data_IF_956089713868
#
_entry.id   IF_956089713868
#
_cell.length_a   1.000
_cell.length_b   1.000
_cell.length_c   1.000
_cell.angle_alpha   90.00
_cell.angle_beta   90.00
_cell.angle_gamma   90.00
#
_symmetry.space_group_name_H-M   'P 1'
#
loop_
_entity.id
_entity.type
_entity.pdbx_description
1 polymer ?
#
# COMPACT_ATOMS: atom_id res chain seq x y z
N UNK A 1 -6.07 -5.37 -22.83
CA UNK A 1 -6.82 -4.84 -21.30
C UNK A 1 -6.19 -5.44 -20.31
N UNK A 2 -4.92 -4.52 -20.21
CA UNK A 2 -4.23 -5.21 -18.81
C UNK A 2 -5.01 -4.58 -17.27
N UNK A 3 -6.02 -6.07 -17.01
CA UNK A 3 -6.71 -5.84 -15.60
C UNK A 3 -5.50 -5.42 -14.89
N UNK A 4 -6.05 -4.56 -13.93
CA UNK A 4 -5.61 -3.71 -12.93
C UNK A 4 -4.85 -4.58 -11.26
N UNK A 5 -4.39 -5.41 -11.71
CA UNK A 5 -3.95 -6.10 -10.42
C UNK A 5 -3.18 -5.85 -9.32
N UNK A 6 -3.68 -4.89 -8.77
CA UNK A 6 -3.12 -4.17 -7.82
C UNK A 6 -3.69 -4.71 -6.33
N UNK A 7 -4.21 -5.98 -6.04
CA UNK A 7 -4.89 -5.83 -5.29
C UNK A 7 -4.49 -7.17 -4.27
N UNK A 8 -3.92 -7.75 -4.56
CA UNK A 8 -2.60 -8.22 -3.23
C UNK A 8 -1.67 -8.41 -2.56
N UNK A 9 -0.69 -7.90 -3.55
CA UNK A 9 0.28 -7.61 -2.72
C UNK A 9 0.60 -6.46 -2.16
N UNK A 10 0.04 -4.85 -2.22
CA UNK A 10 0.44 -3.88 -1.40
C UNK A 10 -0.43 -4.32 -0.33
N UNK A 11 -1.79 -4.39 -0.78
CA UNK A 11 -2.53 -4.76 1.30
C UNK A 11 -1.94 -6.08 1.74
N UNK A 12 -1.38 -7.17 1.42
CA UNK A 12 -1.20 -7.88 2.23
C UNK A 12 0.39 -7.40 2.66
N UNK A 13 1.15 -6.68 2.20
CA UNK A 13 2.26 -6.17 2.48
C UNK A 13 1.94 -5.10 4.05
N UNK A 14 1.52 -4.43 3.87
CA UNK A 14 0.58 -3.20 4.46
C UNK A 14 -0.10 -4.19 5.96
N UNK A 15 -0.86 -5.04 5.87
CA UNK A 15 -1.75 -5.75 6.93
C UNK A 15 -0.77 -7.12 7.48
N UNK A 16 0.58 -7.07 7.14
CA UNK A 16 1.02 -8.37 8.29
C UNK A 16 1.40 -7.88 9.53
N UNK A 17 1.41 -6.70 9.66
CA UNK A 17 2.09 -6.15 10.84
C UNK A 17 1.02 -6.37 12.19
N UNK A 18 -0.20 -7.08 12.12
CA UNK A 18 -1.21 -7.52 13.11
C UNK A 18 -1.12 -9.26 13.17
N UNK A 19 -0.15 -9.13 14.34
CA UNK A 19 -0.43 -10.58 15.27
C UNK A 19 -1.13 -10.24 16.15
N UNK A 20 -2.16 -11.39 16.47
CA UNK A 20 -2.88 -11.50 17.38
C UNK A 20 -2.81 -11.52 18.90
N UNK A 21 -4.72 -11.30 19.72
CA UNK A 21 -4.44 -11.13 20.99
C UNK A 21 -3.91 -9.92 21.68
N UNK A 22 -4.71 -9.32 21.74
CA UNK A 22 -5.15 -8.56 23.25
C UNK A 22 -6.51 -8.30 23.80
N UNK A 23 -6.77 -8.79 24.71
CA UNK A 23 -8.60 -8.71 24.84
C UNK A 23 -8.81 -7.41 25.38
N UNK A 24 -10.39 -6.89 23.98
CA UNK A 24 -11.07 -5.89 24.37
C UNK A 24 -11.39 -5.48 25.54
N UNK A 25 -10.71 -4.81 26.68
CA UNK A 25 -11.53 -4.38 27.95
C UNK A 25 -12.26 -3.19 27.44
N UNK A 26 -13.57 -2.97 27.48
CA UNK A 26 -14.70 -2.20 27.19
C UNK A 26 -14.64 -0.76 27.69
N UNK A 27 -14.06 0.15 27.20
CA UNK A 27 -14.01 1.24 27.64
C UNK A 27 -14.74 2.33 26.84
N UNK A 28 -16.13 2.90 27.52
CA UNK A 28 -17.30 3.21 27.76
C UNK A 28 -16.61 4.95 27.29
N UNK A 29 -15.82 5.50 26.30
CA UNK A 29 -15.70 6.79 25.92
C UNK A 29 -16.49 6.94 24.10
N UNK A 30 -16.51 8.22 24.41
CA UNK A 30 -17.15 8.75 23.07
C UNK A 30 -15.96 8.61 22.01
N UNK A 31 -14.78 8.14 22.06
CA UNK A 31 -13.81 7.50 21.19
C UNK A 31 -13.90 6.37 20.18
N UNK A 32 -14.91 5.57 20.94
CA UNK A 32 -15.46 4.32 20.47
C UNK A 32 -16.12 4.03 18.79
N UNK A 33 -16.72 5.07 18.45
CA UNK A 33 -17.41 4.94 17.29
C UNK A 33 -16.90 5.24 15.96
N UNK A 34 -15.79 6.28 16.23
CA UNK A 34 -14.81 6.70 15.40
C UNK A 34 -13.96 5.77 15.09
N UNK A 35 -13.25 4.84 15.86
CA UNK A 35 -12.50 3.69 16.21
C UNK A 35 -13.39 2.02 15.71
N UNK A 36 -14.39 2.22 15.92
CA UNK A 36 -15.45 1.67 15.13
C UNK A 36 -15.80 1.32 13.69
N UNK A 37 -15.66 2.23 13.17
CA UNK A 37 -15.67 2.82 11.63
C UNK A 37 -14.39 2.78 11.32
N UNK A 38 -13.10 3.19 11.63
CA UNK A 38 -11.77 2.64 11.39
C UNK A 38 -11.78 1.30 11.57
N UNK A 39 -12.01 0.96 12.07
CA UNK A 39 -12.17 -1.08 12.57
C UNK A 39 -12.50 -1.57 11.28
N UNK A 40 -14.18 -1.26 11.11
CA UNK A 40 -15.20 -2.03 10.09
C UNK A 40 -14.07 -1.27 8.46
N UNK A 41 -13.97 0.06 8.31
CA UNK A 41 -12.75 0.62 6.84
C UNK A 41 -12.03 -1.05 6.63
N UNK A 42 -11.00 -1.30 7.55
CA UNK A 42 -9.89 -1.86 7.84
C UNK A 42 -10.80 -3.56 7.49
N UNK A 43 -11.59 -3.69 8.01
CA UNK A 43 -12.42 -4.95 8.19
C UNK A 43 -13.05 -5.28 6.60
N UNK A 44 -13.42 -4.54 5.75
CA UNK A 44 -13.96 -4.11 4.64
C UNK A 44 -12.80 -4.78 3.66
N UNK A 45 -11.67 -3.72 4.22
CA UNK A 45 -10.43 -4.03 2.98
C UNK A 45 -10.20 -5.17 3.02
N UNK A 46 -9.96 -6.14 3.74
CA UNK A 46 -9.48 -7.60 4.24
C UNK A 46 -10.49 -8.33 3.76
N UNK A 47 -12.09 -8.32 4.05
CA UNK A 47 -12.95 -8.74 2.88
C UNK A 47 -12.66 -8.92 1.68
N UNK A 48 -12.68 -7.37 1.23
CA UNK A 48 -12.17 -7.52 -0.54
C UNK A 48 -11.21 -8.44 -1.06
N UNK A 49 -9.68 -8.36 0.08
CA UNK A 49 -8.66 -8.60 -0.72
C UNK A 49 -9.02 -10.35 -0.40
N UNK A 50 -10.22 -11.06 0.66
CA UNK A 50 -10.68 -12.36 0.60
C UNK A 50 -11.44 -12.63 -0.83
N UNK A 51 -12.39 -11.99 -1.07
CA UNK A 51 -13.87 -12.14 -1.61
C UNK A 51 -13.55 -11.51 -3.00
N UNK A 52 -12.90 -10.65 -3.36
CA UNK A 52 -12.70 -9.94 -4.18
C UNK A 52 -14.05 -8.73 -5.12
N UNK A 53 -14.61 -8.82 -3.99
CA UNK A 53 -16.15 -7.61 -3.58
C UNK A 53 -16.54 -6.84 -3.75
N UNK A 54 -16.44 -6.19 -5.29
CA UNK A 54 -16.43 -4.62 -5.22
C UNK A 54 -17.39 -3.24 -4.17
N UNK A 55 -18.13 -4.16 -3.61
CA UNK A 55 -19.02 -3.69 -2.76
C UNK A 55 -18.07 -3.20 -1.50
N UNK A 56 -17.28 -4.03 -1.04
CA UNK A 56 -16.09 -4.64 0.02
C UNK A 56 -15.39 -3.00 0.07
N UNK A 57 -14.82 -2.52 -1.31
CA UNK A 57 -14.37 -1.12 -1.28
C UNK A 57 -14.88 0.18 -0.80
N UNK A 58 -16.56 0.13 -1.21
CA UNK A 58 -17.59 0.97 -1.58
C UNK A 58 -17.41 0.82 0.24
N UNK A 59 -17.86 0.15 0.69
CA UNK A 59 -17.80 0.09 2.37
C UNK A 59 -16.63 0.30 3.05
N UNK A 60 -15.53 0.29 2.48
CA UNK A 60 -14.44 0.76 2.91
C UNK A 60 -14.09 2.05 3.04
N UNK A 61 -14.43 2.51 2.07
CA UNK A 61 -14.77 4.18 1.35
C UNK A 61 -15.68 4.97 2.67
N UNK A 62 -16.75 4.55 2.87
CA UNK A 62 -17.95 5.12 3.20
C UNK A 62 -16.99 4.95 5.14
N UNK A 63 -16.72 3.93 5.43
CA UNK A 63 -16.60 3.85 7.04
C UNK A 63 -15.17 4.67 7.26
N UNK A 64 -13.90 5.01 6.26
CA UNK A 64 -12.79 5.38 6.55
C UNK A 64 -13.12 6.85 6.33
N UNK A 65 -13.88 7.43 5.62
CA UNK A 65 -14.51 8.78 5.42
C UNK A 65 -15.17 9.39 7.03
N UNK A 66 -16.20 8.27 7.47
CA UNK A 66 -16.72 8.69 9.13
C UNK A 66 -15.73 8.80 9.84
N UNK A 67 -14.50 8.02 9.46
CA UNK A 67 -13.53 7.73 10.90
C UNK A 67 -12.81 9.02 10.79
N UNK A 68 -12.46 9.43 9.46
CA UNK A 68 -11.64 11.28 9.26
C UNK A 68 -12.12 11.97 10.01
N UNK A 69 -12.94 12.40 10.64
CA UNK A 69 -13.91 13.23 11.38
C UNK A 69 -13.11 13.44 12.44
N UNK A 70 -12.50 12.32 13.46
CA UNK A 70 -11.98 12.53 14.43
C UNK A 70 -9.98 12.41 13.78
N UNK A 71 -9.17 14.05 14.26
CA UNK A 71 -8.27 14.18 13.73
C UNK A 71 -7.12 13.28 14.39
N UNK A 72 -7.21 12.60 15.52
CA UNK A 72 -6.04 11.72 15.99
C UNK A 72 -5.88 10.36 15.33
N UNK A 73 -7.00 10.12 14.41
CA UNK A 73 -7.39 8.83 13.89
C UNK A 73 -6.81 8.84 12.24
N UNK A 74 -6.12 9.88 11.74
CA UNK A 74 -5.92 10.60 10.37
C UNK A 74 -4.80 9.72 10.41
N UNK A 75 -3.94 9.47 10.97
CA UNK A 75 -2.74 8.79 10.61
C UNK A 75 -2.60 7.10 10.53
N UNK A 76 -3.69 6.86 10.97
CA UNK A 76 -4.41 4.84 10.72
C UNK A 76 -5.31 5.15 9.15
N UNK A 77 -5.99 6.39 8.80
CA UNK A 77 -6.75 6.60 7.71
C UNK A 77 -5.90 6.70 6.65
N UNK A 78 -5.14 7.28 6.07
CA UNK A 78 -4.29 7.88 5.14
C UNK A 78 -4.26 6.82 4.38
N UNK A 79 -3.54 5.88 4.90
CA UNK A 79 -2.67 5.10 3.82
C UNK A 79 -4.44 4.16 3.42
N UNK A 80 -4.49 3.70 4.22
CA UNK A 80 -5.76 2.79 3.45
C UNK A 80 -6.72 3.24 3.05
N UNK A 81 -7.11 4.63 2.94
CA UNK A 81 -7.62 5.91 1.99
C UNK A 81 -7.30 5.72 0.76
N UNK A 82 -6.05 6.10 0.48
CA UNK A 82 -5.45 5.59 -0.76
C UNK A 82 -5.68 4.42 -1.38
N UNK A 83 -5.29 3.61 -0.78
CA UNK A 83 -5.27 1.57 -0.70
C UNK A 83 -6.83 1.85 -1.85
N UNK A 84 -7.66 2.38 -0.94
CA UNK A 84 -9.23 2.52 -1.46
C UNK A 84 -9.73 3.21 -2.91
N UNK A 85 -8.72 3.80 -2.95
CA UNK A 85 -8.38 5.23 -4.61
C UNK A 85 -7.90 4.04 -5.40
N UNK A 86 -7.16 3.55 -5.03
CA UNK A 86 -6.10 2.80 -5.91
C UNK A 86 -6.83 1.19 -6.66
N UNK A 87 -7.77 0.82 -5.71
CA UNK A 87 -8.03 -0.49 -5.97
C UNK A 87 -9.46 -0.15 -6.85
N UNK A 88 -10.24 0.94 -6.45
CA UNK A 88 -11.13 1.77 -7.61
C UNK A 88 -10.89 1.95 -8.63
N UNK A 89 -9.57 2.40 -8.89
CA UNK A 89 -8.99 2.71 -9.60
C UNK A 89 -9.34 4.43 -10.11
N UNK A 90 -9.83 4.85 -8.57
CA UNK A 90 -9.81 6.18 -9.07
C UNK A 90 -8.69 7.21 -8.72
N UNK A 91 -8.11 7.42 -9.73
CA UNK A 91 -6.55 8.03 -9.68
C UNK A 91 -6.66 9.76 -9.33
N UNK A 92 -7.44 9.70 -9.87
CA UNK A 92 -7.58 11.39 -10.01
C UNK A 92 -8.12 12.14 -8.65
N UNK A 93 -9.08 11.70 -7.89
CA UNK A 93 -9.79 11.49 -6.78
C UNK A 93 -8.22 11.48 -5.70
N UNK A 94 -7.80 9.95 -5.82
CA UNK A 94 -6.70 9.44 -5.30
C UNK A 94 -5.11 10.30 -4.96
N UNK A 95 -5.11 10.94 -6.12
CA UNK A 95 -3.89 12.03 -6.36
C UNK A 95 -4.18 13.59 -5.76
N UNK A 96 -5.39 13.88 -5.38
CA UNK A 96 -6.35 15.09 -4.91
C UNK A 96 -5.89 14.84 -2.95
N UNK A 97 -6.33 13.38 -2.92
CA UNK A 97 -6.87 13.28 -1.97
C UNK A 97 -4.66 13.24 -1.14
N UNK A 98 -3.89 12.67 -1.64
CA UNK A 98 -2.75 12.93 -1.49
C UNK A 98 -2.18 13.67 -1.04
N UNK A 99 -2.85 14.97 -1.83
CA UNK A 99 -1.91 16.73 -2.22
C UNK A 99 -2.55 16.75 -0.82
N UNK A 100 -4.12 17.19 -0.29
CA UNK A 100 -4.43 17.68 1.05
C UNK A 100 -3.91 16.73 1.70
N UNK A 101 -3.96 15.78 2.21
CA UNK A 101 -3.16 15.20 3.51
C UNK A 101 -1.85 15.78 3.88
N UNK A 102 -1.47 16.49 4.75
CA UNK A 102 0.08 16.41 5.56
C UNK A 102 0.78 15.83 5.23
N UNK A 103 1.89 15.74 5.23
CA UNK A 103 3.05 15.11 5.24
C UNK A 103 3.33 14.24 6.37
N UNK A 104 3.45 14.93 7.70
CA UNK A 104 3.20 14.13 9.04
C UNK A 104 2.24 13.39 9.48
N UNK A 105 0.56 13.28 8.85
CA UNK A 105 -0.08 12.37 9.11
C UNK A 105 0.29 10.89 8.31
N UNK A 106 1.05 10.81 7.45
CA UNK A 106 1.32 9.34 6.81
C UNK A 106 2.31 8.82 7.76
N UNK A 107 2.27 7.72 7.94
CA UNK A 107 2.96 6.84 9.15
C UNK A 107 4.57 6.61 8.63
N UNK A 108 4.89 6.66 7.49
CA UNK A 108 6.59 7.05 6.90
C UNK A 108 6.81 8.40 6.33
N UNK A 109 7.51 8.60 6.17
CA UNK A 109 8.01 10.14 5.42
C UNK A 109 7.82 9.94 3.93
N UNK A 110 8.49 9.15 3.55
CA UNK A 110 8.60 8.91 2.11
C UNK A 110 7.09 8.85 1.22
N UNK A 111 5.84 8.42 2.47
CA UNK A 111 4.73 7.72 1.55
C UNK A 111 3.85 9.11 1.11
N UNK A 112 3.34 10.13 1.20
CA UNK A 112 3.15 11.48 0.37
C UNK A 112 3.69 10.97 -1.05
N UNK A 113 4.98 11.42 -0.88
CA UNK A 113 5.93 11.14 -2.33
C UNK A 113 5.54 10.25 -3.34
N UNK A 114 5.84 8.78 -2.76
CA UNK A 114 6.07 7.68 -3.25
C UNK A 114 4.52 7.61 -3.49
N UNK A 115 3.70 7.95 -3.24
CA UNK A 115 2.26 7.84 -3.51
C UNK A 115 1.66 8.67 -4.41
N UNK A 116 2.41 9.49 -5.00
CA UNK A 116 1.98 11.29 -5.66
C UNK A 116 2.63 10.96 -7.07
N UNK A 117 3.71 10.20 -6.83
CA UNK A 117 4.46 9.51 -8.39
C UNK A 117 3.50 8.22 -8.81
N UNK A 118 3.10 7.24 -7.45
CA UNK A 118 2.78 6.16 -8.03
C UNK A 118 1.26 6.59 -8.89
N UNK A 119 0.65 7.02 -7.65
CA UNK A 119 -0.64 7.31 -8.87
C UNK A 119 -0.49 8.22 -10.20
N UNK A 120 0.34 9.06 -10.31
CA UNK A 120 1.28 9.91 -11.57
C UNK A 120 1.10 8.87 -12.79
N UNK A 121 2.05 7.97 -11.87
CA UNK A 121 2.80 6.65 -13.19
C UNK A 121 0.92 5.45 -13.36
N UNK A 122 0.56 5.52 -12.92
CA UNK A 122 -0.89 4.57 -12.96
C UNK A 122 -1.73 5.71 -13.77
N UNK A 123 -1.77 6.64 -13.54
CA UNK A 123 -2.45 7.92 -14.69
C UNK A 123 -1.59 7.79 -15.69
N UNK A 124 -0.92 8.30 -16.39
CA UNK A 124 0.19 7.68 -17.89
C UNK A 124 0.04 6.50 -18.25
N UNK A 125 0.31 5.59 -17.92
CA UNK A 125 -0.18 4.04 -18.24
C UNK A 125 -1.66 4.37 -18.74
N UNK A 126 -2.79 4.87 -18.38
CA UNK A 126 -3.86 4.80 -18.67
C UNK A 126 -3.74 5.75 -20.05
N UNK A 127 -3.04 6.72 -20.00
CA UNK A 127 -2.95 7.55 -21.07
C UNK A 127 -1.98 6.85 -22.54
N UNK A 128 -1.33 5.73 -22.17
CA UNK A 128 -0.39 5.12 -22.53
C UNK A 128 0.82 6.06 -22.89
N UNK A 129 0.90 6.88 -22.34
CA UNK A 129 2.43 7.50 -22.01
C UNK A 129 3.30 6.20 -21.61
N UNK A 130 3.97 6.03 -22.18
CA UNK A 130 5.34 5.24 -21.77
C UNK A 130 6.54 5.97 -20.88
N UNK A 131 6.86 7.04 -21.34
CA UNK A 131 7.80 7.92 -20.85
C UNK A 131 7.96 8.23 -19.63
N UNK A 132 6.49 8.94 -19.39
CA UNK A 132 6.22 9.27 -18.33
C UNK A 132 5.63 8.55 -16.97
N UNK A 133 5.12 7.44 -17.44
CA UNK A 133 5.02 6.82 -16.27
C UNK A 133 6.36 5.78 -15.89
N UNK A 134 7.24 5.09 -16.88
CA UNK A 134 8.54 4.79 -16.57
C UNK A 134 9.40 5.97 -15.52
N UNK A 135 9.06 7.31 -15.84
CA UNK A 135 9.66 8.33 -15.25
C UNK A 135 9.23 8.75 -13.36
N UNK A 136 7.93 8.35 -14.24
CA UNK A 136 7.30 8.48 -12.51
C UNK A 136 6.97 7.56 -11.35
N UNK A 137 7.45 6.42 -11.96
CA UNK A 137 7.47 4.77 -11.22
C UNK A 137 8.85 4.72 -10.75
N UNK A 138 10.07 5.23 -11.42
CA UNK A 138 11.48 5.27 -10.88
C UNK A 138 11.04 6.15 -9.61
N UNK A 139 10.86 7.79 -9.81
CA UNK A 139 10.75 8.46 -8.74
C UNK A 139 9.83 8.27 -7.30
N UNK A 140 8.91 7.13 -7.47
CA UNK A 140 8.23 6.21 -6.51
C UNK A 140 9.01 5.41 -5.69
N UNK A 141 9.81 4.82 -6.75
CA UNK A 141 10.82 3.91 -5.72
C UNK A 141 12.08 4.40 -5.14
N UNK A 142 12.49 5.34 -5.74
CA UNK A 142 13.48 6.29 -5.32
C UNK A 142 13.32 7.11 -3.69
N UNK A 143 12.03 7.74 -3.83
CA UNK A 143 11.42 8.04 -2.33
C UNK A 143 11.73 6.94 -1.30
N UNK A 144 11.41 5.75 -1.66
CA UNK A 144 11.41 4.45 -0.90
C UNK A 144 13.17 4.31 -0.33
N UNK A 145 13.67 3.83 -1.91
CA UNK A 145 15.16 3.77 -1.89
C UNK A 145 16.15 4.52 -0.86
N UNK A 146 15.86 5.66 -0.71
CA UNK A 146 16.04 6.99 0.01
C UNK A 146 16.03 6.99 1.11
N UNK A 147 14.54 6.44 2.04
CA UNK A 147 14.53 5.98 3.14
C UNK A 147 14.78 4.89 3.48
N UNK A 148 14.90 3.64 3.18
CA UNK A 148 15.94 2.67 2.74
C UNK A 148 17.31 2.72 3.71
N UNK A 149 17.71 4.17 2.75
CA UNK A 149 19.22 3.82 2.97
C UNK A 149 20.12 4.52 4.52
N UNK A 150 18.59 5.13 5.30
CA UNK A 150 19.06 5.30 6.72
C UNK A 150 18.31 4.30 7.38
N UNK A 151 17.16 4.06 6.68
CA UNK A 151 16.37 2.63 7.50
C UNK A 151 16.15 1.41 7.17
N UNK A 152 16.82 0.54 6.90
CA UNK A 152 17.62 -0.63 5.70
C UNK A 152 16.54 -1.76 6.82
N UNK A 153 16.09 -1.64 7.88
CA UNK A 153 15.66 -2.91 8.68
C UNK A 153 14.10 -2.53 8.35
N UNK A 154 13.37 -1.56 8.08
CA UNK A 154 12.24 -1.11 8.09
C UNK A 154 11.33 -2.01 7.01
N UNK A 155 10.91 -3.25 7.68
CA UNK A 155 9.64 -4.27 6.42
C UNK A 155 8.82 -3.90 5.69
N UNK A 156 8.18 -2.62 6.36
CA UNK A 156 7.29 -2.05 5.28
C UNK A 156 7.64 -1.33 3.82
N UNK A 157 8.77 -0.74 4.64
CA UNK A 157 9.60 -0.07 3.21
C UNK A 157 10.22 -0.94 2.55
N UNK A 158 10.64 -1.66 2.89
CA UNK A 158 11.25 -3.13 1.68
C UNK A 158 9.95 -3.62 0.86
N UNK A 159 8.99 -3.87 1.44
CA UNK A 159 8.19 -4.40 0.79
C UNK A 159 7.43 -3.22 -0.06
N UNK A 160 7.31 -2.10 0.25
CA UNK A 160 6.80 -0.69 -0.71
C UNK A 160 7.70 -1.09 -2.03
N UNK A 161 8.69 -1.27 -1.68
CA UNK A 161 9.95 -0.87 -2.50
C UNK A 161 9.88 -2.01 -3.62
N UNK A 162 10.02 -3.11 -3.29
CA UNK A 162 9.54 -4.47 -4.28
C UNK A 162 8.39 -4.03 -4.54
N UNK A 163 7.32 -4.33 -4.25
CA UNK A 163 5.86 -4.24 -4.83
C UNK A 163 6.14 -2.94 -5.42
N UNK A 164 6.64 -1.88 -5.56
CA UNK A 164 6.44 -1.01 -7.27
C UNK A 164 7.82 -1.41 -7.97
N UNK A 165 8.74 -1.84 -8.03
CA UNK A 165 9.80 -2.32 -8.72
C UNK A 165 8.37 -3.56 -9.08
N UNK A 166 8.06 -4.12 -8.56
CA UNK A 166 7.14 -5.21 -10.01
C UNK A 166 6.22 -4.58 -11.13
N UNK A 167 6.18 -3.59 -11.32
CA UNK A 167 5.36 -2.93 -12.15
C UNK A 167 6.10 -2.87 -13.21
N UNK A 168 7.33 -2.39 -12.86
CA UNK A 168 8.56 -2.23 -14.33
C UNK A 168 9.56 -2.88 -14.42
N UNK A 169 9.78 -3.53 -13.83
CA UNK A 169 11.12 -4.88 -14.12
C UNK A 169 10.75 -6.21 -14.13
N UNK A 170 11.18 -6.81 -15.22
CA UNK A 170 10.83 -8.20 -15.30
C UNK A 170 11.11 -8.85 -14.06
N UNK A 171 10.45 -10.04 -13.96
CA UNK A 171 10.55 -10.51 -12.57
C UNK A 171 11.63 -11.68 -12.23
N UNK A 172 12.92 -11.84 -13.50
CA UNK A 172 14.08 -11.92 -13.23
C UNK A 172 14.47 -11.28 -12.80
N UNK A 173 14.82 -9.58 -12.91
CA UNK A 173 15.58 -8.59 -12.27
C UNK A 173 14.97 -8.63 -11.02
N UNK A 174 13.60 -8.61 -10.71
CA UNK A 174 12.98 -8.39 -9.32
C UNK A 174 13.67 -9.51 -8.63
N UNK A 175 13.58 -10.67 -8.93
CA UNK A 175 13.97 -11.12 -7.93
C UNK A 175 15.56 -11.63 -7.44
N UNK A 176 16.54 -11.35 -8.89
CA UNK A 176 17.98 -10.73 -8.27
C UNK A 176 18.16 -9.59 -7.40
N UNK A 177 17.50 -8.59 -7.72
CA UNK A 177 17.56 -7.53 -6.64
C UNK A 177 17.14 -8.00 -5.32
N UNK A 178 16.65 -8.89 -5.20
CA UNK A 178 16.14 -9.30 -3.93
C UNK A 178 17.47 -9.92 -3.24
N UNK A 179 17.77 -11.15 -4.08
CA UNK A 179 18.73 -11.71 -3.51
C UNK A 179 20.27 -10.87 -3.25
N UNK A 180 20.14 -9.74 -3.90
CA UNK A 180 21.65 -8.47 -3.75
C UNK A 180 20.57 -8.08 -2.65
N UNK A 181 19.60 -7.29 -1.95
CA UNK A 181 19.34 -6.97 -0.86
C UNK A 181 19.41 -7.76 0.36
N UNK A 182 19.08 -9.08 0.28
CA UNK A 182 19.34 -10.03 1.26
C UNK A 182 21.11 -10.41 1.61
N UNK A 183 21.95 -10.40 0.85
CA UNK A 183 22.89 -10.30 0.74
C UNK A 183 23.69 -8.88 1.14
N UNK A 184 23.36 -8.11 1.32
CA UNK A 184 23.60 -6.31 1.75
C UNK A 184 23.10 -6.36 2.96
N UNK A 185 22.05 -7.05 3.39
CA UNK A 185 21.25 -6.51 4.67
C UNK A 185 20.55 -8.25 5.19
N UNK A 186 21.52 -8.93 5.94
CA UNK A 186 21.22 -10.80 5.78
C UNK A 186 19.89 -10.36 7.12
N UNK A 187 19.55 -9.60 7.69
CA UNK A 187 18.64 -9.73 8.80
C UNK A 187 17.11 -9.27 8.30
N UNK A 188 17.17 -8.94 6.78
CA UNK A 188 16.15 -8.42 6.04
C UNK A 188 15.50 -9.89 5.22
N UNK A 189 16.20 -11.02 5.52
CA UNK A 189 15.71 -12.36 4.75
C UNK A 189 14.72 -13.47 4.61
N UNK A 190 13.97 -12.98 6.29
CA UNK A 190 12.81 -13.05 6.67
C UNK A 190 11.34 -12.90 5.67
N UNK A 191 11.77 -11.55 5.40
CA UNK A 191 10.35 -10.13 5.23
C UNK A 191 10.80 -10.40 3.69
N UNK A 192 11.99 -10.41 3.04
CA UNK A 192 12.09 -10.96 1.80
C UNK A 192 11.90 -11.99 1.70
N UNK A 193 11.86 -13.10 1.91
CA UNK A 193 11.52 -14.42 1.91
C UNK A 193 9.99 -14.61 1.91
N UNK A 194 9.53 -13.91 3.00
CA UNK A 194 7.68 -14.18 2.55
C UNK A 194 7.13 -13.03 1.50
N UNK A 195 7.63 -12.02 1.20
CA UNK A 195 7.82 -11.28 -0.02
C UNK A 195 7.44 -11.67 -0.99
N UNK A 196 8.49 -12.83 -1.27
CA UNK A 196 8.40 -13.34 -2.86
C UNK A 196 8.06 -14.60 -2.82
N UNK A 197 7.58 -14.94 -1.79
CA UNK A 197 6.36 -16.18 -1.82
C UNK A 197 4.73 -15.08 -2.29
N UNK A 198 4.39 -14.05 -1.68
CA UNK A 198 3.72 -13.38 -2.45
C UNK A 198 3.30 -12.53 -3.56
N UNK A 199 4.72 -12.25 -4.30
CA UNK A 199 4.66 -12.18 -5.26
C UNK A 199 5.01 -12.82 -6.53
N UNK A 200 5.44 -14.17 -6.27
CA UNK A 200 5.22 -15.02 -7.19
C UNK A 200 3.56 -15.86 -7.68
N UNK A 201 2.92 -15.73 -6.02
CA UNK A 201 1.69 -15.87 -6.17
C UNK A 201 0.81 -15.22 -6.93
N UNK A 202 0.84 -13.89 -6.49
CA UNK A 202 0.33 -12.78 -7.49
C UNK A 202 0.82 -12.76 -9.22
N UNK A 203 1.91 -13.47 -8.94
CA UNK A 203 2.38 -12.97 -10.74
C UNK A 203 1.93 -14.66 -11.38
N UNK A 204 1.81 -15.47 -11.18
CA UNK A 204 1.16 -16.53 -11.43
C UNK A 204 -0.35 -16.09 -11.74
N UNK A 205 -0.82 -15.53 -11.01
CA UNK A 205 -2.56 -15.39 -10.87
C UNK A 205 -2.38 -14.76 -12.22
N UNK A 206 -1.73 -13.86 -12.32
CA UNK A 206 -1.76 -12.89 -13.67
C UNK A 206 -1.84 -13.22 -15.03
N UNK A 207 -1.02 -14.91 -15.11
CA UNK A 207 -1.18 -15.68 -16.40
C UNK A 207 -1.65 -16.41 -16.69
N UNK A 208 -2.83 -16.22 -15.55
CA UNK A 208 -4.74 -17.24 -15.98
C UNK A 208 -5.40 -16.04 -16.63
#
# INVERSE_FOLDING_TARGET
>A
MYRVFISLAIVLALCTGCSKKDQVKRVHSKHTVYEMYLQRGIGSLNNFNATHDSSQLIAAGHYLDSASHQKNLLNFIVVPRVTVYLLRAQLDPGRQYVESVDARQFPRPYLKEMYRHFLDALKYNKQRDVENRDASMKKAVECVEQYLSSHPKDKDAISDMFSLKMYTEPSEKLFSDMDEYVKKYPDSKSVVGDLRKSLKAVMKKARQ
#
